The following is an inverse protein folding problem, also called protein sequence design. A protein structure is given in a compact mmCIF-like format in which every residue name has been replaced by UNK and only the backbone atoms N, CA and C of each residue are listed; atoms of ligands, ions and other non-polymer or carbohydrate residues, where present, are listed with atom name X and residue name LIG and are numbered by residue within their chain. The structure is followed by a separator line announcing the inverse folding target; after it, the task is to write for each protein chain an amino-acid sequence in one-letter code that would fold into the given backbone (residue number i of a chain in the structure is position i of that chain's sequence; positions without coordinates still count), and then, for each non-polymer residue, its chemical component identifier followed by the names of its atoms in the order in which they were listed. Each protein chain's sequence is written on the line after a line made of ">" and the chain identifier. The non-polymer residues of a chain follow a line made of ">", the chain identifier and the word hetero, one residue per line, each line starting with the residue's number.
data_IF_452930552847
#
_entry.id   IF_452930552847
#
_cell.length_a   1.000
_cell.length_b   1.000
_cell.length_c   1.000
_cell.angle_alpha   90.00
_cell.angle_beta   90.00
_cell.angle_gamma   90.00
#
_symmetry.space_group_name_H-M   'P 1'
#
loop_
_entity.id
_entity.type
_entity.pdbx_description
1 polymer ?
#
# COMPACT_ATOMS: atom_id res chain seq x y z
N UNK A 1 -0.01 -9.63 23.28
CA UNK A 1 0.30 -8.36 22.44
C UNK A 1 1.65 -8.60 22.00
N UNK A 2 2.69 -8.88 22.81
CA UNK A 2 4.37 -8.55 22.60
C UNK A 2 4.57 -9.81 21.49
N UNK A 3 3.79 -11.00 21.68
CA UNK A 3 4.00 -12.48 20.77
C UNK A 3 4.26 -12.31 19.66
N UNK A 4 2.89 -11.94 19.02
CA UNK A 4 2.86 -12.37 17.15
C UNK A 4 3.83 -11.33 16.42
N UNK A 5 4.17 -10.57 17.19
CA UNK A 5 5.46 -9.67 16.57
C UNK A 5 6.99 -9.98 16.79
N UNK A 6 7.30 -10.37 17.85
CA UNK A 6 8.40 -10.81 18.12
C UNK A 6 8.60 -12.66 17.55
N UNK A 7 7.56 -13.27 17.44
CA UNK A 7 7.30 -14.32 16.80
C UNK A 7 7.38 -14.25 15.08
N UNK A 8 7.09 -13.35 14.39
CA UNK A 8 6.94 -12.70 13.20
C UNK A 8 8.57 -12.48 12.90
N UNK A 9 9.14 -12.07 13.82
CA UNK A 9 10.65 -11.37 13.89
C UNK A 9 11.93 -12.85 13.95
N UNK A 10 11.39 -13.70 15.39
CA UNK A 10 12.13 -14.81 15.59
C UNK A 10 12.21 -15.78 14.35
N UNK A 11 11.10 -15.65 13.56
CA UNK A 11 11.28 -16.63 12.45
C UNK A 11 12.04 -16.07 11.44
N UNK A 12 12.42 -14.97 11.31
CA UNK A 12 13.81 -14.01 10.95
C UNK A 12 14.99 -14.36 11.10
N UNK A 13 15.03 -15.22 12.14
CA UNK A 13 16.35 -15.21 12.87
C UNK A 13 16.49 -14.18 14.23
N UNK A 14 15.90 -13.40 14.69
CA UNK A 14 16.27 -12.41 15.87
C UNK A 14 15.68 -13.08 16.70
N UNK A 15 16.10 -13.43 17.93
CA UNK A 15 15.42 -13.62 19.05
C UNK A 15 16.02 -12.89 19.57
N UNK A 16 14.97 -12.31 20.75
CA UNK A 16 15.01 -11.02 21.66
C UNK A 16 14.42 -10.06 20.89
N UNK A 17 13.05 -9.53 20.65
CA UNK A 17 12.96 -8.09 20.46
C UNK A 17 11.87 -7.31 20.95
N UNK A 18 11.84 -7.22 22.25
CA UNK A 18 10.90 -5.70 22.35
C UNK A 18 10.97 -4.63 21.46
N UNK A 19 10.00 -3.84 20.91
CA UNK A 19 9.74 -3.05 19.88
C UNK A 19 10.61 -2.13 20.26
N UNK A 20 12.07 -1.58 20.15
CA UNK A 20 13.01 -0.76 20.56
C UNK A 20 13.19 -0.22 19.17
N UNK A 21 13.19 0.96 19.22
CA UNK A 21 13.64 2.15 18.09
C UNK A 21 14.26 1.74 16.86
N UNK A 22 15.06 0.66 17.49
CA UNK A 22 16.22 -0.17 16.10
C UNK A 22 15.11 -1.23 15.68
N UNK A 23 14.16 -1.83 16.09
CA UNK A 23 12.95 -2.52 15.31
C UNK A 23 12.50 -1.73 13.61
N UNK A 24 12.02 -0.65 14.12
CA UNK A 24 11.14 0.25 13.52
C UNK A 24 12.26 0.41 12.41
N UNK A 25 13.97 0.79 12.29
CA UNK A 25 15.03 1.14 11.59
C UNK A 25 15.02 -0.82 11.12
N UNK A 26 14.89 -1.45 11.55
CA UNK A 26 15.11 -3.10 11.06
C UNK A 26 14.13 -3.01 10.35
N UNK A 27 12.85 -2.97 10.06
CA UNK A 27 11.92 -3.33 9.44
C UNK A 27 11.67 -2.02 8.22
N UNK A 28 12.29 -0.79 8.57
CA UNK A 28 12.54 -0.29 7.38
C UNK A 28 13.96 -0.78 6.59
N UNK A 29 14.75 -1.32 7.23
CA UNK A 29 15.86 -1.75 6.20
C UNK A 29 15.49 -2.96 5.54
N UNK A 30 14.87 -3.85 6.15
CA UNK A 30 14.18 -4.42 5.52
C UNK A 30 13.54 -4.41 4.29
N UNK A 31 12.23 -3.29 4.26
CA UNK A 31 11.22 -2.81 3.52
C UNK A 31 12.90 -2.05 2.50
N UNK A 32 13.71 -1.36 2.64
CA UNK A 32 14.24 -0.86 1.85
C UNK A 32 15.38 -1.93 1.00
N UNK A 33 15.73 -3.12 1.68
CA UNK A 33 16.24 -3.97 1.28
C UNK A 33 15.58 -5.09 0.02
N UNK A 34 14.08 -5.12 0.49
CA UNK A 34 13.58 -5.80 -0.47
C UNK A 34 12.93 -4.57 -1.74
N UNK A 35 13.53 -3.97 -2.05
CA UNK A 35 13.00 -2.58 -2.96
C UNK A 35 13.90 -2.72 -4.27
N UNK A 36 14.99 -3.22 -4.14
CA UNK A 36 15.77 -4.23 -5.22
C UNK A 36 16.03 -5.97 -5.46
N UNK A 37 15.57 -6.44 -4.46
CA UNK A 37 15.66 -8.11 -4.91
C UNK A 37 14.16 -8.64 -4.75
N UNK A 38 13.30 -7.94 -4.73
CA UNK A 38 11.96 -9.34 -4.82
C UNK A 38 11.66 -8.79 -5.91
N UNK A 39 11.33 -9.75 -7.30
CA UNK A 39 10.64 -9.72 -8.10
C UNK A 39 9.35 -9.64 -7.89
N UNK A 40 8.61 -8.76 -8.68
CA UNK A 40 7.23 -8.27 -8.54
C UNK A 40 6.11 -9.03 -8.42
N UNK A 41 6.08 -10.68 -7.49
CA UNK A 41 4.82 -11.43 -7.57
C UNK A 41 5.40 -12.37 -6.04
N UNK A 42 6.07 -12.08 -5.31
CA UNK A 42 5.87 -13.11 -4.40
C UNK A 42 4.93 -12.93 -3.47
N UNK A 43 3.95 -14.33 -3.48
CA UNK A 43 3.01 -14.21 -2.44
C UNK A 43 3.25 -14.26 -0.86
N UNK A 44 4.49 -14.28 -0.59
CA UNK A 44 5.00 -14.48 0.83
C UNK A 44 5.34 -12.79 1.35
N UNK A 45 5.34 -11.76 -0.10
CA UNK A 45 5.19 -10.45 0.43
C UNK A 45 3.73 -10.09 0.85
N UNK A 46 2.90 -10.44 0.17
CA UNK A 46 1.57 -10.30 0.77
C UNK A 46 1.49 -10.88 2.23
N UNK A 47 1.44 -12.43 2.49
CA UNK A 47 1.36 -12.42 3.20
C UNK A 47 2.18 -12.51 4.85
N UNK A 48 3.11 -11.54 4.53
CA UNK A 48 4.00 -11.09 5.54
C UNK A 48 3.68 -9.82 5.53
N UNK A 49 2.99 -9.11 5.08
CA UNK A 49 2.06 -7.94 5.19
C UNK A 49 1.17 -7.80 6.05
N UNK A 50 0.23 -8.53 5.87
CA UNK A 50 -0.99 -9.61 6.47
C UNK A 50 -0.89 -9.18 7.74
N UNK A 51 0.19 -9.30 8.54
CA UNK A 51 0.71 -9.88 9.39
C UNK A 51 1.35 -8.22 10.28
N UNK A 52 2.44 -7.63 9.34
CA UNK A 52 3.46 -6.28 9.63
C UNK A 52 2.54 -5.31 9.65
N UNK A 53 1.05 -5.38 8.93
CA UNK A 53 0.24 -4.16 8.73
C UNK A 53 -0.41 -3.79 9.90
N UNK A 54 -0.89 -5.05 10.36
CA UNK A 54 -1.96 -5.00 11.84
C UNK A 54 -0.95 -4.38 13.52
N UNK A 55 0.34 -4.88 12.95
CA UNK A 55 1.34 -4.37 14.27
C UNK A 55 1.77 -3.20 14.18
N UNK A 56 2.14 -2.55 12.92
CA UNK A 56 2.74 -1.24 12.47
C UNK A 56 1.31 -0.57 12.88
N UNK A 57 0.11 -0.95 12.98
CA UNK A 57 -1.20 -0.11 13.50
C UNK A 57 -0.80 0.24 14.70
N UNK A 58 -0.92 -0.93 15.62
CA UNK A 58 -0.69 -0.42 16.83
C UNK A 58 0.24 0.45 17.42
N UNK A 59 1.49 -0.21 16.60
CA UNK A 59 2.76 0.59 17.46
C UNK A 59 1.97 1.83 16.95
N UNK A 60 1.99 2.18 16.00
CA UNK A 60 1.95 4.12 15.35
C UNK A 60 0.90 4.54 16.66
N UNK A 61 -0.10 3.84 16.79
CA UNK A 61 -0.94 4.45 17.51
C UNK A 61 -0.96 3.93 19.20
N UNK A 62 0.11 3.56 19.37
CA UNK A 62 0.62 3.81 20.92
C UNK A 62 2.17 4.08 21.24
N UNK A 63 2.36 5.03 19.80
CA UNK A 63 4.39 6.02 19.72
C UNK A 63 3.98 7.49 20.09
N UNK A 64 4.92 7.80 20.34
CA UNK A 64 4.93 9.54 20.21
C UNK A 64 4.59 10.14 18.96
N UNK A 65 4.66 11.13 18.57
CA UNK A 65 4.25 11.85 16.93
C UNK A 65 4.98 11.55 16.16
N UNK A 66 6.61 11.32 16.92
CA UNK A 66 7.76 10.81 15.39
C UNK A 66 7.57 9.93 15.13
N UNK A 67 7.68 8.74 15.82
CA UNK A 67 7.54 7.55 15.57
C UNK A 67 6.27 7.41 14.83
N UNK A 68 5.09 7.50 15.33
CA UNK A 68 4.04 7.79 14.28
C UNK A 68 4.11 7.87 13.23
N UNK A 69 4.13 9.28 13.04
CA UNK A 69 4.38 9.62 11.54
C UNK A 69 5.62 8.88 10.39
N UNK A 70 6.67 8.85 11.28
CA UNK A 70 7.66 7.40 10.55
C UNK A 70 6.87 5.99 10.33
N UNK A 71 5.98 5.68 11.52
CA UNK A 71 4.79 4.38 10.85
C UNK A 71 4.15 4.51 9.86
N UNK A 72 2.95 5.69 9.89
CA UNK A 72 2.66 5.73 8.57
C UNK A 72 2.69 5.92 7.61
N UNK A 73 4.24 6.82 7.52
CA UNK A 73 4.76 6.65 5.36
C UNK A 73 5.02 4.90 5.36
N UNK A 74 5.58 4.47 6.45
CA UNK A 74 5.51 2.59 5.77
C UNK A 74 4.34 2.23 5.93
N UNK A 75 3.48 2.76 6.49
CA UNK A 75 2.18 1.44 6.37
C UNK A 75 1.54 2.12 4.91
N UNK A 76 1.54 3.35 4.64
CA UNK A 76 1.59 3.98 3.33
C UNK A 76 2.29 2.72 2.28
N UNK A 77 3.22 3.35 2.03
CA UNK A 77 4.35 2.52 1.21
C UNK A 77 3.30 1.55 1.12
N UNK A 78 3.51 0.55 2.09
CA UNK A 78 3.24 -1.20 2.19
C UNK A 78 1.89 -1.43 1.55
N UNK A 79 0.83 -0.28 1.83
CA UNK A 79 -0.60 -0.69 1.52
C UNK A 79 -1.02 -0.03 -0.09
N UNK A 80 -0.19 0.82 -0.61
CA UNK A 80 -0.14 1.35 -1.46
C UNK A 80 0.70 0.25 -2.82
N UNK A 81 2.12 -0.09 -2.27
CA UNK A 81 2.44 -1.24 -3.18
C UNK A 81 1.24 -2.23 -2.76
N UNK A 82 0.50 -2.92 -2.13
CA UNK A 82 -0.25 -4.07 -2.34
C UNK A 82 -1.70 -3.95 -2.90
N UNK A 83 -1.67 -2.84 -2.66
CA UNK A 83 -3.16 -2.22 -3.68
C UNK A 83 -3.30 -1.76 -5.13
N UNK A 84 -1.94 -1.41 -5.55
CA UNK A 84 -1.03 -1.00 -6.90
C UNK A 84 -0.91 -2.68 -7.35
N UNK A 85 -0.53 -3.21 -6.76
CA UNK A 85 -0.31 -5.07 -7.68
C UNK A 85 -1.93 -5.75 -8.03
N UNK A 86 -2.16 -5.66 -6.80
CA UNK A 86 -3.96 -6.39 -6.97
C UNK A 86 -4.73 -5.50 -8.61
N UNK A 87 -4.44 -4.08 -8.47
CA UNK A 87 -4.60 -3.33 -9.43
C UNK A 87 -4.08 -3.86 -10.96
N UNK A 88 -2.62 -4.23 -10.85
CA UNK A 88 -2.12 -4.30 -12.53
C UNK A 88 -2.10 -5.99 -12.54
N UNK A 89 -2.78 -6.74 -11.53
CA UNK A 89 -2.73 -8.03 -11.93
C UNK A 89 -4.20 -8.10 -11.92
N UNK A 90 -5.34 -7.41 -12.24
CA UNK A 90 -6.87 -7.59 -12.15
C UNK A 90 -6.79 -8.70 -10.84
N UNK A 91 -6.11 -8.55 -9.80
CA UNK A 91 -6.51 -9.59 -8.57
C UNK A 91 -7.96 -8.57 -7.84
N UNK A 92 -8.74 -8.19 -7.94
CA UNK A 92 -9.92 -7.34 -7.22
C UNK A 92 -10.04 -7.96 -5.63
N UNK A 93 -9.59 -9.80 -5.48
CA UNK A 93 -9.94 -10.05 -4.14
C UNK A 93 -8.79 -9.64 -3.36
N UNK A 94 -7.32 -8.97 -3.33
CA UNK A 94 -6.44 -8.62 -2.76
C UNK A 94 -6.89 -7.28 -2.48
N UNK A 95 -7.79 -6.70 -2.86
CA UNK A 95 -8.13 -5.33 -2.60
C UNK A 95 -8.90 -5.15 -1.03
N UNK A 96 -8.07 -4.35 0.02
CA UNK A 96 -8.59 -4.31 1.29
C UNK A 96 -9.11 -3.32 1.45
N UNK A 97 -10.37 -3.10 2.25
CA UNK A 97 -10.85 -1.97 2.50
C UNK A 97 -10.31 -1.06 3.13
N UNK A 98 -9.48 -1.78 4.32
CA UNK A 98 -8.60 -1.34 5.36
C UNK A 98 -7.68 -0.84 5.01
N UNK A 99 -7.16 -1.02 3.71
CA UNK A 99 -6.00 -0.83 3.21
C UNK A 99 -5.75 0.45 2.37
N UNK A 100 -7.43 0.72 1.85
CA UNK A 100 -7.66 1.98 1.31
C UNK A 100 -7.63 2.89 2.43
N UNK A 101 -8.55 2.65 2.97
CA UNK A 101 -8.36 3.69 4.58
C UNK A 101 -7.52 4.22 5.28
N UNK A 102 -6.39 3.19 4.89
CA UNK A 102 -5.10 4.40 5.61
C UNK A 102 -4.49 4.70 4.19
N UNK A 103 -4.68 4.60 3.15
CA UNK A 103 -4.36 5.57 1.78
C UNK A 103 -5.18 6.99 1.84
N UNK A 104 -6.18 6.57 1.92
CA UNK A 104 -7.31 7.62 1.75
C UNK A 104 -6.88 8.96 3.01
N UNK A 105 -5.96 8.72 3.69
CA UNK A 105 -6.20 9.78 4.49
C UNK A 105 -4.25 10.34 4.24
N UNK A 106 -3.52 9.66 3.15
CA UNK A 106 -2.50 10.12 2.48
C UNK A 106 -2.34 11.83 1.86
N UNK A 107 -1.50 11.94 2.32
CA UNK A 107 -1.21 13.52 1.21
C UNK A 107 -0.40 13.36 0.09
N UNK A 108 -0.02 12.21 -0.35
CA UNK A 108 0.90 11.92 -1.29
C UNK A 108 0.00 11.72 -2.45
N UNK A 109 0.40 12.52 -3.51
CA UNK A 109 -0.70 12.43 -4.79
C UNK A 109 -0.31 11.04 -5.38
N UNK A 110 0.17 10.41 -5.42
CA UNK A 110 0.58 9.01 -6.21
C UNK A 110 -0.46 7.96 -4.99
N UNK A 111 -0.54 8.08 -4.31
CA UNK A 111 -1.29 7.25 -3.52
C UNK A 111 -2.34 7.47 -3.54
N UNK A 112 -2.61 8.92 -3.54
CA UNK A 112 -4.47 9.20 -3.92
C UNK A 112 -4.47 8.41 -5.46
N UNK A 113 -4.27 8.65 -6.20
CA UNK A 113 -4.24 8.47 -7.35
C UNK A 113 -4.36 6.16 -7.34
N UNK A 114 -4.18 6.27 -6.69
CA UNK A 114 -4.09 4.36 -6.36
C UNK A 114 -5.38 4.10 -5.99
N UNK A 115 -5.62 5.04 -5.16
CA UNK A 115 -7.03 4.68 -4.01
C UNK A 115 -8.38 5.32 -5.19
N UNK A 116 -8.08 6.18 -5.79
CA UNK A 116 -9.09 7.20 -6.63
C UNK A 116 -9.18 5.71 -8.24
N UNK A 117 -8.23 5.35 -8.84
CA UNK A 117 -8.04 3.97 -9.23
C UNK A 117 -8.99 2.66 -8.87
N UNK A 118 -8.60 2.77 -7.64
CA UNK A 118 -9.28 1.05 -7.01
C UNK A 118 -10.60 1.65 -6.71
N UNK A 119 -11.02 2.57 -6.26
CA UNK A 119 -12.49 3.05 -6.64
C UNK A 119 -13.11 3.01 -7.72
N UNK A 120 -12.63 3.20 -8.83
CA UNK A 120 -13.32 3.98 -9.95
C UNK A 120 -13.49 2.13 -10.61
N UNK A 121 -12.34 1.06 -10.19
CA UNK A 121 -12.46 -0.40 -10.49
C UNK A 121 -13.39 -1.00 -9.73
N UNK A 122 -13.88 -0.68 -8.84
CA UNK A 122 -15.24 -0.71 -7.58
C UNK A 122 -16.34 -0.62 -7.86
N UNK A 123 -16.83 0.26 -9.32
CA UNK A 123 -17.49 1.28 -9.36
C UNK A 123 -17.60 1.74 -8.67
N UNK A 124 -17.11 2.97 -8.02
CA UNK A 124 -17.29 3.87 -6.97
C UNK A 124 -17.23 5.06 -7.57
N UNK A 125 -18.11 5.75 -8.32
CA UNK A 125 -17.97 6.95 -8.90
C UNK A 125 -17.43 8.19 -8.08
N UNK A 126 -18.42 8.51 -7.35
CA UNK A 126 -18.42 9.24 -6.15
C UNK A 126 -16.91 9.57 -5.61
N UNK A 127 -16.37 8.72 -4.98
CA UNK A 127 -14.96 8.01 -4.07
C UNK A 127 -13.95 8.45 -5.27
N UNK A 128 -14.10 7.70 -6.81
CA UNK A 128 -13.46 7.88 -7.54
C UNK A 128 -13.13 9.13 -8.24
N UNK A 129 -13.98 9.97 -8.26
CA UNK A 129 -13.74 11.27 -8.51
C UNK A 129 -13.36 12.15 -7.86
N UNK A 130 -14.02 12.20 -6.13
CA UNK A 130 -13.38 12.74 -5.05
C UNK A 130 -11.69 12.74 -5.08
N UNK A 131 -11.32 11.56 -5.14
CA UNK A 131 -9.49 11.19 -5.09
C UNK A 131 -8.89 11.70 -6.27
N UNK A 132 -9.69 11.74 -7.23
CA UNK A 132 -8.89 12.34 -8.64
C UNK A 132 -9.05 13.77 -8.87
N UNK A 133 -9.33 14.40 -7.99
CA UNK A 133 -9.50 15.98 -7.90
C UNK A 133 -8.35 16.48 -7.06
N UNK A 134 -7.78 15.73 -6.57
CA UNK A 134 -6.71 16.17 -5.76
C UNK A 134 -5.10 14.84 -5.69
N UNK A 135 -5.37 13.87 -6.73
CA UNK A 135 -3.61 13.05 -7.35
C UNK A 135 -3.57 13.98 -8.12
N UNK A 136 -2.70 12.62 -9.15
CA UNK A 136 -2.00 12.92 -10.06
C UNK A 136 -3.07 13.58 -11.57
N UNK A 137 -2.36 14.08 -12.18
CA UNK A 137 -2.78 14.84 -13.33
C UNK A 137 -3.58 13.92 -14.35
N UNK A 138 -3.49 12.84 -14.34
CA UNK A 138 -3.26 11.87 -15.53
C UNK A 138 -4.65 10.81 -14.75
N UNK A 139 -4.86 11.13 -13.41
CA UNK A 139 -5.61 10.58 -12.66
C UNK A 139 -7.32 10.88 -13.26
N UNK A 140 -7.72 11.95 -13.69
CA UNK A 140 -9.23 11.59 -14.20
C UNK A 140 -9.06 11.00 -15.26
N UNK A 141 -8.01 10.72 -16.52
CA UNK A 141 -8.01 9.83 -17.78
C UNK A 141 -8.18 8.55 -17.27
N UNK A 142 -7.30 8.07 -16.04
CA UNK A 142 -7.35 6.55 -15.57
C UNK A 142 -8.54 6.37 -15.27
N UNK A 143 -9.52 7.13 -14.46
CA UNK A 143 -10.72 7.10 -13.80
C UNK A 143 -11.85 6.97 -15.05
N UNK A 144 -11.87 7.21 -15.61
CA UNK A 144 -12.39 7.53 -17.26
C UNK A 144 -12.88 6.46 -17.91
N UNK A 145 -11.27 6.38 -18.25
CA UNK A 145 -11.69 4.68 -18.73
C UNK A 145 -11.97 3.49 -17.64
N UNK A 146 -11.34 3.39 -16.56
CA UNK A 146 -11.97 2.42 -15.72
C UNK A 146 -13.43 2.05 -15.64
N UNK A 147 -14.27 3.15 -15.26
CA UNK A 147 -15.46 3.21 -15.50
C UNK A 147 -16.33 3.01 -16.60
N UNK A 148 -16.02 3.48 -17.64
CA UNK A 148 -16.43 2.67 -19.05
C UNK A 148 -16.20 1.42 -18.94
N UNK A 149 -15.63 0.69 -17.93
CA UNK A 149 -15.28 -1.08 -18.23
C UNK A 149 -14.05 -1.57 -18.65
N UNK A 150 -13.23 -0.88 -18.90
CA UNK A 150 -11.23 -0.90 -19.65
C UNK A 150 -11.11 -1.63 -18.06
N UNK A 151 -10.65 -2.87 -17.78
CA UNK A 151 -9.29 -3.71 -17.04
C UNK A 151 -8.30 -2.49 -16.31
N UNK A 152 -8.11 -2.83 -15.36
CA UNK A 152 -6.67 -2.12 -14.92
C UNK A 152 -5.76 -2.38 -16.26
N UNK A 153 -4.97 -3.02 -16.47
CA UNK A 153 -4.19 -3.63 -17.79
C UNK A 153 -4.39 -2.52 -19.24
N UNK A 154 -5.91 -2.44 -19.64
CA UNK A 154 -5.71 -2.04 -20.25
C UNK A 154 -6.05 -0.68 -20.52
N UNK A 155 -6.07 -0.13 -19.53
CA UNK A 155 -5.73 1.36 -18.83
C UNK A 155 -4.64 1.98 -18.75
N UNK A 156 -3.75 1.16 -18.22
CA UNK A 156 -2.31 1.19 -18.30
C UNK A 156 -0.96 1.24 -19.28
N UNK A 157 -1.81 0.55 -20.39
CA UNK A 157 -1.14 0.07 -21.55
C UNK A 157 -1.71 1.38 -22.54
N UNK A 158 -2.86 1.97 -22.36
CA UNK A 158 -3.70 3.21 -23.31
C UNK A 158 -2.73 4.02 -22.44
N UNK A 159 -2.44 4.55 -21.04
CA UNK A 159 -2.09 5.91 -20.93
C UNK A 159 -0.57 5.86 -21.42
N UNK A 160 0.23 4.79 -20.96
CA UNK A 160 1.64 4.64 -21.55
C UNK A 160 1.73 4.95 -23.08
N UNK A 161 1.03 4.70 -23.91
CA UNK A 161 0.70 5.00 -25.46
C UNK A 161 0.45 6.55 -25.92
N UNK A 162 -0.23 6.96 -25.19
CA UNK A 162 -0.12 8.37 -24.92
C UNK A 162 0.97 9.69 -24.78
N UNK A 163 1.94 9.28 -24.04
CA UNK A 163 2.98 9.38 -23.49
C UNK A 163 4.12 9.03 -24.45
N UNK A 164 4.20 8.45 -25.01
CA UNK A 164 5.31 8.87 -26.56
C UNK A 164 5.22 9.29 -27.75
#
# INVERSE_FOLDING_TARGET
>A
MRKNVAQALARMGKKNVTMDEITVIDVLSIIESLKGKVKRTDKDFVKVSDKLIPALVEFANASNWYWQSQTNKILERLTNRILWDAYENNDVKKISQKYLKILEKSNDKSYLDTVAAIYAWQKNEEKAYHYSSIALDETPKRIRLLLRGKTPQQVEKEIKNENK
#
